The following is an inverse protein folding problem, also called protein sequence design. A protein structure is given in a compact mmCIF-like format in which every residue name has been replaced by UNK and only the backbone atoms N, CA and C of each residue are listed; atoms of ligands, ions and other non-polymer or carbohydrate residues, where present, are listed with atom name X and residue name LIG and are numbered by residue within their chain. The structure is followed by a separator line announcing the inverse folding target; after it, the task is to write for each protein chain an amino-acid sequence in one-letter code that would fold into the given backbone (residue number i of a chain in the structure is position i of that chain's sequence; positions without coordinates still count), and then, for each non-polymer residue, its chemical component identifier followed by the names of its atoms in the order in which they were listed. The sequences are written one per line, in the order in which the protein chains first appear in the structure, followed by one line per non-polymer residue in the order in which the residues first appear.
data_IF_165148187901
#
_entry.id   IF_165148187901
#
_cell.length_a   1.000
_cell.length_b   1.000
_cell.length_c   1.000
_cell.angle_alpha   90.00
_cell.angle_beta   90.00
_cell.angle_gamma   90.00
#
_symmetry.space_group_name_H-M   'P 1'
#
loop_
_entity.id
_entity.type
_entity.pdbx_description
1 polymer ?
#
# COMPACT_ATOMS: atom_id res chain seq x y z
N UNK A 1 15.03 5.08 -26.33
CA UNK A 1 16.19 4.71 -25.56
C UNK A 1 16.43 3.47 -25.22
N UNK A 2 17.78 2.70 -25.58
CA UNK A 2 18.17 1.81 -24.98
C UNK A 2 19.23 1.97 -23.68
N UNK A 3 18.94 1.24 -22.97
CA UNK A 3 19.72 1.39 -21.59
C UNK A 3 20.67 -0.08 -21.54
N UNK A 4 21.98 0.41 -21.54
CA UNK A 4 23.36 0.03 -21.69
C UNK A 4 23.37 -0.23 -19.84
N UNK A 5 23.42 -1.93 -19.91
CA UNK A 5 23.94 -2.19 -18.33
C UNK A 5 25.52 -3.36 -18.28
N UNK A 6 26.35 -2.58 -18.14
CA UNK A 6 27.60 -3.05 -17.83
C UNK A 6 27.78 -3.94 -16.72
N UNK A 7 27.57 -4.76 -16.31
CA UNK A 7 27.27 -5.68 -15.46
C UNK A 7 27.35 -7.24 -15.27
N UNK A 8 28.46 -7.76 -15.61
CA UNK A 8 28.45 -9.00 -15.37
C UNK A 8 27.60 -10.13 -14.86
N UNK A 9 26.94 -9.42 -13.76
CA UNK A 9 25.94 -10.77 -12.81
C UNK A 9 24.76 -10.38 -13.45
N UNK A 10 24.10 -9.45 -13.75
CA UNK A 10 23.15 -8.66 -14.67
C UNK A 10 22.67 -9.80 -16.12
N UNK A 11 23.90 -9.72 -16.53
CA UNK A 11 23.99 -10.25 -17.87
C UNK A 11 23.86 -11.72 -17.41
N UNK A 12 24.86 -12.39 -16.96
CA UNK A 12 24.34 -13.75 -16.68
C UNK A 12 22.88 -14.38 -15.96
N UNK A 13 22.37 -13.10 -15.26
CA UNK A 13 21.25 -13.39 -14.75
C UNK A 13 20.18 -13.29 -15.82
N UNK A 14 20.04 -12.22 -16.66
CA UNK A 14 19.50 -12.22 -18.07
C UNK A 14 19.24 -13.58 -18.92
N UNK A 15 20.95 -14.17 -19.09
CA UNK A 15 20.90 -15.20 -19.67
C UNK A 15 20.36 -16.12 -18.86
N UNK A 16 20.64 -16.85 -17.94
CA UNK A 16 19.77 -18.14 -17.58
C UNK A 16 18.57 -18.04 -17.05
N UNK A 17 17.78 -16.64 -16.64
CA UNK A 17 16.34 -16.42 -16.89
C UNK A 17 15.89 -17.21 -18.27
N UNK A 18 16.46 -15.98 -19.47
CA UNK A 18 16.27 -16.55 -20.78
C UNK A 18 16.19 -17.85 -21.46
N UNK A 19 17.12 -18.54 -20.60
CA UNK A 19 17.28 -19.72 -21.52
C UNK A 19 16.15 -20.71 -20.91
N UNK A 20 15.92 -20.89 -19.45
CA UNK A 20 14.60 -21.20 -18.24
C UNK A 20 13.31 -21.00 -18.96
N UNK A 21 13.29 -19.37 -19.45
CA UNK A 21 11.74 -18.84 -20.26
C UNK A 21 11.66 -19.21 -21.92
N UNK A 22 13.04 -19.55 -22.57
CA UNK A 22 12.65 -19.60 -24.08
C UNK A 22 12.70 -18.20 -24.10
N UNK A 23 12.66 -17.00 -23.61
CA UNK A 23 12.69 -15.85 -24.13
C UNK A 23 14.01 -15.40 -24.25
N UNK A 24 14.16 -14.10 -25.01
CA UNK A 24 15.08 -13.09 -25.38
C UNK A 24 15.89 -12.47 -24.17
N UNK A 25 17.13 -12.38 -23.88
CA UNK A 25 17.72 -11.78 -22.55
C UNK A 25 17.17 -10.59 -22.51
N UNK A 26 16.61 -9.65 -23.31
CA UNK A 26 16.10 -8.44 -23.01
C UNK A 26 14.62 -8.62 -22.29
N UNK A 27 13.91 -9.46 -23.27
CA UNK A 27 12.44 -10.12 -22.83
C UNK A 27 12.33 -10.37 -21.46
N UNK A 28 13.71 -11.16 -21.07
CA UNK A 28 13.52 -11.65 -19.40
C UNK A 28 13.79 -10.67 -18.51
N UNK A 29 14.53 -9.12 -19.23
CA UNK A 29 14.85 -8.20 -18.32
C UNK A 29 13.39 -7.40 -18.23
N UNK A 30 12.63 -7.25 -19.31
CA UNK A 30 11.54 -6.51 -19.40
C UNK A 30 10.30 -6.96 -18.36
N UNK A 31 10.14 -8.41 -18.51
CA UNK A 31 9.20 -8.82 -17.76
C UNK A 31 9.75 -8.90 -16.21
N UNK A 32 10.73 -9.28 -15.59
CA UNK A 32 11.28 -9.42 -14.34
C UNK A 32 10.80 -7.60 -13.91
N UNK A 33 11.33 -6.70 -14.33
CA UNK A 33 10.84 -5.28 -14.56
C UNK A 33 9.66 -5.02 -14.27
N UNK A 34 8.77 -5.74 -14.79
CA UNK A 34 7.50 -5.34 -15.00
C UNK A 34 6.85 -6.12 -13.62
N UNK A 35 7.42 -7.67 -13.51
CA UNK A 35 7.17 -8.12 -12.29
C UNK A 35 7.47 -7.20 -10.85
N UNK A 36 8.68 -7.02 -10.77
CA UNK A 36 8.86 -6.21 -9.45
C UNK A 36 8.22 -4.70 -9.59
N UNK A 37 8.48 -4.14 -10.80
CA UNK A 37 7.31 -2.76 -10.27
C UNK A 37 5.39 -2.80 -9.91
N UNK A 38 5.02 -4.46 -9.95
CA UNK A 38 3.92 -4.79 -10.06
C UNK A 38 4.09 -5.10 -8.50
N UNK A 39 4.85 -5.56 -7.90
CA UNK A 39 5.16 -6.12 -6.36
C UNK A 39 5.32 -5.09 -5.46
N UNK A 40 6.15 -3.79 -6.48
CA UNK A 40 6.03 -2.92 -5.29
C UNK A 40 5.04 -1.70 -5.33
N UNK A 41 4.06 -1.67 -6.50
CA UNK A 41 3.00 -0.88 -6.67
C UNK A 41 2.01 -1.75 -5.49
N UNK A 42 1.82 -3.22 -5.14
CA UNK A 42 1.18 -3.38 -4.22
C UNK A 42 1.59 -3.21 -2.92
N UNK A 43 2.45 -3.56 -2.34
CA UNK A 43 3.13 -3.26 -1.50
C UNK A 43 3.17 -1.39 -0.50
N UNK A 44 3.38 -0.50 -1.86
CA UNK A 44 3.18 1.19 -1.79
C UNK A 44 1.70 0.83 -1.67
N UNK A 45 0.78 0.36 -2.91
CA UNK A 45 -0.60 0.41 -2.46
C UNK A 45 -1.25 0.31 -0.89
N UNK A 46 -0.98 -0.88 -0.28
CA UNK A 46 -1.53 -0.94 1.01
C UNK A 46 -0.82 -0.08 1.99
N UNK A 47 0.31 0.42 2.22
CA UNK A 47 0.78 1.51 3.02
C UNK A 47 0.37 2.57 2.53
N UNK A 48 0.35 2.91 1.29
CA UNK A 48 -0.53 4.39 0.98
C UNK A 48 -1.68 4.53 1.40
N UNK A 49 -2.89 3.42 1.43
CA UNK A 49 -3.94 3.21 1.54
C UNK A 49 -4.57 3.94 2.98
N UNK A 50 -3.91 3.44 4.16
CA UNK A 50 -4.11 3.55 5.21
C UNK A 50 -3.34 5.58 5.49
N UNK A 51 -2.41 5.50 4.97
CA UNK A 51 -1.97 6.94 4.62
C UNK A 51 -2.96 8.18 4.02
N UNK A 52 -3.16 7.96 3.22
CA UNK A 52 -4.26 8.48 1.78
C UNK A 52 -5.52 8.64 2.78
N UNK A 53 -5.94 7.42 3.25
CA UNK A 53 -7.31 7.65 4.20
C UNK A 53 -6.96 8.45 5.85
N UNK A 54 -6.18 8.50 6.15
CA UNK A 54 -5.54 9.43 7.10
C UNK A 54 -5.39 10.72 6.60
N UNK A 55 -4.94 11.25 5.50
CA UNK A 55 -4.78 12.30 4.68
C UNK A 55 -5.80 13.18 4.61
N UNK A 56 -7.01 11.95 3.91
CA UNK A 56 -8.36 12.88 3.66
C UNK A 56 -9.09 12.88 4.87
N UNK A 57 -9.15 12.24 5.76
CA UNK A 57 -9.31 12.37 7.09
C UNK A 57 -9.39 13.33 8.07
N UNK A 58 -7.47 14.01 8.03
CA UNK A 58 -7.28 15.07 8.09
C UNK A 58 -7.81 16.25 7.66
N UNK A 59 -7.47 16.75 6.70
CA UNK A 59 -7.93 17.56 5.83
C UNK A 59 -9.41 17.87 5.31
N UNK A 60 -10.36 16.50 5.15
CA UNK A 60 -11.40 17.11 4.79
C UNK A 60 -12.61 16.53 5.94
N UNK A 61 -12.17 15.78 6.66
CA UNK A 61 -13.13 14.92 7.53
C UNK A 61 -13.31 16.10 8.95
N UNK A 62 -12.20 16.03 9.95
CA UNK A 62 -11.73 16.44 10.95
C UNK A 62 -11.85 17.73 11.49
N UNK A 63 -11.49 18.88 10.37
CA UNK A 63 -11.88 19.90 10.54
C UNK A 63 -13.34 20.80 10.43
N UNK A 64 -14.42 19.53 9.92
CA UNK A 64 -16.17 19.85 9.67
C UNK A 64 -16.36 19.19 11.19
N UNK A 65 -15.36 18.78 12.18
CA UNK A 65 -16.26 18.19 13.08
C UNK A 65 -16.36 19.11 14.13
N UNK A 66 -17.43 18.75 14.97
CA UNK A 66 -17.30 20.13 16.16
C UNK A 66 -16.81 19.64 16.90
N UNK A 67 -16.46 21.21 17.62
CA UNK A 67 -15.49 21.26 18.97
C UNK A 67 -16.04 20.56 19.95
N UNK A 68 -15.06 19.62 20.10
CA UNK A 68 -15.85 18.64 21.26
C UNK A 68 -15.75 16.77 20.69
N UNK A 69 -15.78 16.62 19.56
CA UNK A 69 -15.65 15.34 19.17
C UNK A 69 -14.02 14.83 19.00
N UNK A 70 -13.13 15.67 18.96
CA UNK A 70 -11.50 15.48 18.37
C UNK A 70 -10.70 15.55 19.68
N UNK A 71 -10.03 14.38 19.64
CA UNK A 71 -9.45 14.07 20.78
C UNK A 71 -9.86 13.83 22.03
N UNK A 72 -11.04 13.06 22.64
CA UNK A 72 -11.36 12.62 23.01
C UNK A 72 -11.09 11.12 23.54
N UNK A 73 -10.83 10.25 24.53
CA UNK A 73 -11.08 9.28 24.49
C UNK A 73 -12.27 8.73 25.05
N UNK A 74 -13.39 8.14 23.97
CA UNK A 74 -14.32 7.29 24.09
C UNK A 74 -14.76 6.43 25.53
N UNK A 75 -15.16 6.83 27.01
CA UNK A 75 -15.16 5.69 27.77
C UNK A 75 -16.00 4.56 26.96
N UNK A 76 -15.68 3.56 27.74
CA UNK A 76 -16.18 2.20 27.74
C UNK A 76 -18.01 1.94 27.78
N UNK A 77 -18.06 2.98 29.06
CA UNK A 77 -19.63 3.37 29.12
C UNK A 77 -20.16 3.48 27.96
N UNK A 78 -19.71 5.33 27.67
CA UNK A 78 -19.93 5.45 26.35
C UNK A 78 -19.97 4.84 25.40
N UNK A 79 -18.81 4.11 25.01
CA UNK A 79 -19.04 2.87 23.99
C UNK A 79 -20.33 2.48 23.73
N UNK A 80 -20.65 1.87 24.63
CA UNK A 80 -21.39 0.93 24.95
C UNK A 80 -22.89 1.40 25.10
N UNK A 81 -23.06 2.87 25.35
CA UNK A 81 -24.15 3.30 25.07
C UNK A 81 -24.79 3.67 23.75
N UNK A 82 -23.34 4.06 23.24
CA UNK A 82 -23.65 4.49 21.39
C UNK A 82 -24.19 3.11 20.21
N UNK A 83 -23.39 1.63 21.35
CA UNK A 83 -23.86 0.45 21.06
C UNK A 83 -25.03 0.01 21.38
N UNK A 84 -26.29 0.58 22.02
CA UNK A 84 -27.44 -0.05 23.06
C UNK A 84 -27.47 -0.54 23.73
N UNK A 85 -25.81 -0.91 24.32
CA UNK A 85 -25.66 -1.66 25.67
C UNK A 85 -25.99 -1.36 26.67
N UNK A 86 -26.10 0.06 26.49
CA UNK A 86 -26.04 1.05 28.03
C UNK A 86 -27.61 0.13 29.23
N UNK A 87 -27.61 0.96 30.15
CA UNK A 87 -28.72 0.86 31.27
C UNK A 87 -30.06 0.59 30.93
N UNK A 88 -30.74 1.03 29.44
CA UNK A 88 -31.86 1.29 28.25
C UNK A 88 -31.69 0.12 27.42
N UNK A 89 -30.61 -0.61 27.12
CA UNK A 89 -30.38 -1.15 26.09
C UNK A 89 -30.97 -3.23 26.43
N UNK A 90 -30.91 -3.56 25.40
CA UNK A 90 -31.53 -5.05 25.15
C UNK A 90 -30.49 -6.11 26.00
#
# INVERSE_FOLDING_TARGET
MALNIKDPETERLAREVAALTGESKTGAIRRALHERKQRLLLRNGERDRGARLIQFLERDVWPRLPVGCRGGTTTKEQVEEILGYGPEGV
#
